data_IF_178816453401
#
_entry.id   IF_178816453401
#
_cell.length_a   1.000
_cell.length_b   1.000
_cell.length_c   1.000
_cell.angle_alpha   90.00
_cell.angle_beta   90.00
_cell.angle_gamma   90.00
#
_symmetry.space_group_name_H-M   'P 1'
#
loop_
_entity.id
_entity.type
_entity.pdbx_description
1 polymer ?
2 non-polymer ?
3 water ?
#
# COMPACT_ATOMS: atom_id res chain seq x y z
N UNK A 1 -16.38 19.33 -11.59
CA UNK A 1 -15.17 18.77 -10.92
C UNK A 1 -14.97 19.44 -9.55
N UNK A 2 -14.25 18.75 -8.66
CA UNK A 2 -13.80 19.32 -7.37
C UNK A 2 -12.41 19.90 -7.62
N UNK A 3 -12.31 21.20 -6.81
CA UNK A 3 -11.05 21.87 -7.16
C UNK A 3 -9.82 21.21 -6.52
N UNK A 4 -10.00 20.69 -5.32
CA UNK A 4 -8.92 20.16 -4.47
C UNK A 4 -9.33 18.76 -4.02
N UNK A 5 -9.39 17.77 -4.95
CA UNK A 5 -9.83 16.40 -4.60
C UNK A 5 -8.90 15.83 -3.53
N UNK A 6 -9.46 15.21 -2.50
CA UNK A 6 -8.63 14.74 -1.37
C UNK A 6 -8.17 13.30 -1.58
N UNK A 7 -8.57 12.62 -2.66
CA UNK A 7 -8.10 11.25 -2.96
C UNK A 7 -8.40 10.97 -4.42
N UNK A 8 -8.10 9.78 -4.88
CA UNK A 8 -8.28 9.41 -6.30
C UNK A 8 -9.77 9.18 -6.61
N UNK A 9 -10.60 8.99 -5.59
CA UNK A 9 -12.07 8.82 -5.80
C UNK A 9 -12.67 10.18 -6.16
N UNK A 10 -12.26 11.23 -5.49
CA UNK A 10 -12.75 12.60 -5.82
C UNK A 10 -12.12 13.06 -7.15
N UNK A 11 -10.95 12.55 -7.53
CA UNK A 11 -10.27 12.90 -8.81
C UNK A 11 -10.94 12.17 -9.96
N UNK A 12 -11.55 11.01 -9.68
CA UNK A 12 -12.13 10.13 -10.72
C UNK A 12 -13.51 10.68 -11.07
N UNK A 13 -14.26 11.02 -10.03
CA UNK A 13 -15.63 11.60 -10.17
C UNK A 13 -15.47 12.95 -10.88
N UNK A 14 -14.27 13.55 -10.80
CA UNK A 14 -13.86 14.71 -11.65
C UNK A 14 -13.77 14.27 -13.13
N UNK A 15 -14.18 13.03 -13.45
CA UNK A 15 -14.33 12.52 -14.82
C UNK A 15 -13.00 12.06 -15.41
N UNK A 16 -11.96 11.96 -14.60
CA UNK A 16 -10.62 11.52 -15.05
C UNK A 16 -10.53 10.00 -14.87
N UNK A 17 -10.67 9.25 -15.98
CA UNK A 17 -10.92 7.78 -15.94
C UNK A 17 -9.66 7.02 -16.39
N UNK A 18 -8.60 7.75 -16.78
CA UNK A 18 -7.30 7.16 -17.19
C UNK A 18 -6.45 6.99 -15.93
N UNK A 19 -5.90 5.80 -15.73
CA UNK A 19 -4.91 5.60 -14.65
C UNK A 19 -3.68 6.46 -14.94
N UNK A 20 -3.03 6.98 -13.90
CA UNK A 20 -1.77 7.75 -14.00
C UNK A 20 -1.67 8.75 -12.89
N UNK A 21 -0.83 9.76 -13.08
CA UNK A 21 -0.48 10.71 -12.01
C UNK A 21 -1.53 11.80 -11.93
N UNK A 22 -1.98 12.08 -10.71
CA UNK A 22 -2.95 13.14 -10.40
C UNK A 22 -2.50 13.86 -9.15
N UNK A 23 -2.87 15.12 -9.03
CA UNK A 23 -2.69 15.88 -7.80
C UNK A 23 -3.89 15.65 -6.88
N UNK A 24 -3.63 15.27 -5.65
CA UNK A 24 -4.64 15.33 -4.56
C UNK A 24 -4.19 16.35 -3.54
N UNK A 25 -5.10 16.66 -2.64
CA UNK A 25 -4.93 17.75 -1.66
C UNK A 25 -5.37 17.22 -0.31
N UNK A 26 -4.45 17.06 0.61
CA UNK A 26 -4.82 16.44 1.91
C UNK A 26 -5.78 17.36 2.65
N UNK A 27 -6.87 16.78 3.16
CA UNK A 27 -7.97 17.52 3.81
C UNK A 27 -8.57 18.55 2.84
N UNK A 28 -8.40 18.41 1.52
CA UNK A 28 -8.95 19.38 0.57
C UNK A 28 -8.25 20.73 0.63
N UNK A 29 -7.06 20.78 1.22
CA UNK A 29 -6.28 22.04 1.47
C UNK A 29 -5.38 22.27 0.26
N UNK A 30 -5.53 23.39 -0.45
CA UNK A 30 -4.72 23.69 -1.65
C UNK A 30 -3.23 23.83 -1.29
N UNK A 31 -2.87 24.02 -0.02
CA UNK A 31 -1.46 24.08 0.41
C UNK A 31 -0.90 22.69 0.76
N UNK A 32 -1.67 21.59 0.58
CA UNK A 32 -1.19 20.22 0.93
C UNK A 32 -1.31 19.34 -0.31
N UNK A 33 -0.80 19.83 -1.45
CA UNK A 33 -0.79 19.08 -2.72
C UNK A 33 0.12 17.88 -2.58
N UNK A 34 -0.27 16.77 -3.22
CA UNK A 34 0.50 15.51 -3.25
C UNK A 34 0.25 14.87 -4.60
N UNK A 35 1.32 14.54 -5.32
CA UNK A 35 1.18 13.83 -6.62
C UNK A 35 1.05 12.34 -6.31
N UNK A 36 0.00 11.71 -6.79
CA UNK A 36 -0.21 10.27 -6.53
C UNK A 36 -0.46 9.58 -7.86
N UNK A 37 -0.21 8.28 -7.87
CA UNK A 37 -0.71 7.40 -8.95
C UNK A 37 -2.10 6.91 -8.61
N UNK A 38 -3.07 7.21 -9.47
CA UNK A 38 -4.46 6.73 -9.37
C UNK A 38 -4.68 5.52 -10.29
N UNK A 39 -5.08 4.39 -9.69
CA UNK A 39 -5.58 3.22 -10.44
C UNK A 39 -7.07 3.44 -10.65
N UNK A 40 -7.42 3.81 -11.87
CA UNK A 40 -8.82 4.20 -12.18
C UNK A 40 -9.57 3.02 -12.82
N UNK A 41 -8.96 1.83 -12.93
CA UNK A 41 -9.58 0.68 -13.65
C UNK A 41 -9.94 -0.50 -12.74
N UNK A 42 -9.13 -0.81 -11.72
CA UNK A 42 -9.37 -1.98 -10.83
C UNK A 42 -10.64 -1.77 -10.01
N UNK A 43 -11.55 -2.75 -10.02
CA UNK A 43 -12.80 -2.76 -9.24
C UNK A 43 -13.36 -1.34 -9.10
N UNK A 44 -13.72 -0.69 -10.21
CA UNK A 44 -14.42 0.60 -10.20
C UNK A 44 -13.49 1.82 -10.12
N UNK A 45 -12.18 1.63 -9.87
CA UNK A 45 -11.21 2.74 -9.86
C UNK A 45 -11.23 3.58 -8.60
N UNK A 46 -10.69 4.80 -8.69
CA UNK A 46 -10.60 5.79 -7.60
C UNK A 46 -9.60 5.38 -6.54
N UNK A 47 -8.64 4.53 -6.86
CA UNK A 47 -7.62 4.02 -5.91
C UNK A 47 -6.33 4.87 -5.95
N UNK A 48 -5.90 5.36 -4.79
CA UNK A 48 -4.50 5.83 -4.58
C UNK A 48 -3.64 4.59 -4.43
N UNK A 49 -2.71 4.40 -5.37
CA UNK A 49 -1.68 3.34 -5.22
C UNK A 49 -0.60 3.86 -4.25
N UNK A 50 -0.22 3.05 -3.27
CA UNK A 50 0.79 3.48 -2.30
C UNK A 50 1.99 2.56 -2.28
N UNK A 51 1.92 1.42 -2.95
CA UNK A 51 3.08 0.49 -3.11
C UNK A 51 2.94 -0.14 -4.48
N UNK A 52 4.01 -0.16 -5.21
CA UNK A 52 4.09 -0.97 -6.46
C UNK A 52 5.42 -1.71 -6.49
N UNK A 53 5.36 -3.01 -6.73
CA UNK A 53 6.52 -3.88 -7.04
C UNK A 53 6.25 -4.47 -8.42
N UNK A 54 7.24 -4.47 -9.30
CA UNK A 54 7.02 -5.01 -10.67
C UNK A 54 8.32 -5.46 -11.36
N UNK A 55 9.51 -5.06 -10.90
CA UNK A 55 10.74 -5.38 -11.69
C UNK A 55 12.00 -5.41 -10.84
N UNK A 56 11.97 -5.05 -9.55
CA UNK A 56 13.18 -5.13 -8.71
C UNK A 56 14.21 -4.02 -8.98
N UNK A 57 13.84 -2.97 -9.68
CA UNK A 57 14.81 -1.87 -9.97
C UNK A 57 14.98 -0.99 -8.73
N UNK A 58 13.96 -0.82 -7.87
CA UNK A 58 14.03 0.10 -6.72
C UNK A 58 14.46 -0.64 -5.45
N UNK A 59 15.19 0.02 -4.58
CA UNK A 59 15.64 -0.52 -3.28
C UNK A 59 14.56 -0.29 -2.22
N UNK A 60 14.00 -1.34 -1.63
CA UNK A 60 12.98 -1.20 -0.55
C UNK A 60 13.61 -1.41 0.81
N UNK A 61 14.91 -1.71 0.86
CA UNK A 61 15.58 -1.87 2.17
C UNK A 61 16.05 -0.49 2.62
N UNK A 62 15.12 0.33 3.08
CA UNK A 62 15.36 1.76 3.32
C UNK A 62 15.00 2.06 4.76
N UNK A 63 15.42 3.21 5.27
CA UNK A 63 15.33 3.55 6.70
C UNK A 63 13.99 4.19 7.07
N UNK A 64 13.80 4.43 8.37
CA UNK A 64 12.56 5.02 8.92
C UNK A 64 12.21 6.31 8.16
N UNK A 65 13.15 7.24 8.03
CA UNK A 65 12.83 8.55 7.43
C UNK A 65 12.35 8.34 5.99
N UNK A 66 12.97 7.40 5.26
CA UNK A 66 12.54 7.06 3.87
C UNK A 66 11.11 6.49 3.86
N UNK A 67 10.79 5.57 4.76
CA UNK A 67 9.42 4.97 4.85
C UNK A 67 8.44 6.03 5.33
N UNK A 68 8.86 6.97 6.19
CA UNK A 68 7.95 8.05 6.63
C UNK A 68 7.61 8.99 5.47
N UNK A 69 8.58 9.31 4.62
CA UNK A 69 8.50 10.37 3.60
C UNK A 69 8.01 9.83 2.25
N UNK A 70 8.33 8.58 1.94
CA UNK A 70 8.10 7.97 0.64
C UNK A 70 9.31 8.06 -0.25
N UNK A 71 9.36 7.21 -1.27
CA UNK A 71 10.50 7.11 -2.20
C UNK A 71 10.05 6.43 -3.47
N UNK A 72 10.84 6.62 -4.51
CA UNK A 72 10.69 5.89 -5.76
C UNK A 72 9.99 6.70 -6.84
N UNK A 73 9.72 6.04 -7.96
CA UNK A 73 9.08 6.59 -9.16
C UNK A 73 7.62 6.12 -9.11
N UNK A 74 6.73 7.07 -8.90
CA UNK A 74 5.23 6.76 -8.86
C UNK A 74 4.59 6.04 -10.10
N UNK A 75 5.35 6.18 -11.17
CA UNK A 75 4.96 5.46 -12.42
C UNK A 75 5.50 4.02 -12.46
N UNK A 76 6.43 3.67 -11.57
CA UNK A 76 7.10 2.36 -11.55
C UNK A 76 7.07 1.84 -10.10
N UNK A 77 8.19 1.46 -9.52
CA UNK A 77 8.23 0.96 -8.14
C UNK A 77 8.39 2.11 -7.17
N UNK A 78 7.56 2.14 -6.13
CA UNK A 78 7.61 3.26 -5.18
C UNK A 78 6.87 2.85 -3.92
N UNK A 79 7.06 3.69 -2.91
CA UNK A 79 6.36 3.68 -1.61
C UNK A 79 5.88 5.11 -1.31
N UNK A 80 4.58 5.29 -1.10
CA UNK A 80 3.98 6.64 -0.99
C UNK A 80 4.45 7.39 0.26
N UNK A 81 4.78 6.70 1.33
CA UNK A 81 5.10 7.38 2.59
C UNK A 81 4.07 7.17 3.66
N UNK A 82 4.52 6.80 4.85
CA UNK A 82 3.62 6.56 6.03
C UNK A 82 2.95 7.86 6.49
N UNK A 83 3.63 9.01 6.40
CA UNK A 83 3.03 10.29 6.84
C UNK A 83 1.85 10.59 5.93
N UNK A 84 2.05 10.39 4.62
CA UNK A 84 0.97 10.56 3.64
C UNK A 84 -0.15 9.59 3.96
N UNK A 85 0.16 8.32 4.20
CA UNK A 85 -0.91 7.31 4.43
C UNK A 85 -1.68 7.68 5.69
N UNK A 86 -0.98 8.14 6.73
CA UNK A 86 -1.68 8.56 7.97
C UNK A 86 -2.65 9.70 7.64
N UNK A 87 -2.18 10.72 6.94
CA UNK A 87 -2.99 11.93 6.64
C UNK A 87 -4.17 11.57 5.74
N UNK A 88 -3.99 10.70 4.76
CA UNK A 88 -5.12 10.27 3.86
C UNK A 88 -6.13 9.50 4.72
N UNK A 89 -5.70 8.47 5.43
CA UNK A 89 -6.64 7.55 6.14
C UNK A 89 -7.36 8.31 7.26
N UNK A 90 -6.84 9.45 7.72
CA UNK A 90 -7.46 10.30 8.77
C UNK A 90 -8.67 11.07 8.22
N UNK A 91 -8.80 11.19 6.89
CA UNK A 91 -9.78 12.07 6.17
C UNK A 91 -11.18 11.45 6.21
N UNK A 92 -11.27 10.16 6.48
CA UNK A 92 -12.55 9.42 6.42
C UNK A 92 -12.32 7.94 6.61
N UNK A 93 -13.30 7.11 6.27
CA UNK A 93 -13.19 5.64 6.38
C UNK A 93 -12.66 5.14 5.04
N UNK A 94 -11.44 4.59 5.03
CA UNK A 94 -10.82 4.03 3.80
C UNK A 94 -10.82 2.50 3.83
N UNK A 95 -10.76 1.95 2.62
CA UNK A 95 -10.62 0.49 2.33
C UNK A 95 -9.26 0.28 1.65
N UNK A 96 -8.61 -0.84 1.96
CA UNK A 96 -7.35 -1.32 1.34
C UNK A 96 -7.69 -2.35 0.27
N UNK A 97 -7.05 -2.22 -0.88
CA UNK A 97 -7.03 -3.29 -1.88
C UNK A 97 -5.59 -3.67 -2.18
N UNK A 98 -5.34 -4.98 -2.29
CA UNK A 98 -4.01 -5.49 -2.67
C UNK A 98 -4.25 -6.31 -3.94
N UNK A 99 -3.56 -5.93 -5.01
CA UNK A 99 -3.57 -6.68 -6.30
C UNK A 99 -2.24 -7.40 -6.46
N UNK A 100 -2.29 -8.70 -6.74
CA UNK A 100 -1.07 -9.53 -6.86
C UNK A 100 -1.11 -10.21 -8.23
N UNK A 101 0.04 -10.38 -8.85
CA UNK A 101 0.15 -11.14 -10.12
C UNK A 101 1.51 -11.81 -10.16
N UNK A 102 1.54 -13.08 -10.56
CA UNK A 102 2.78 -13.86 -10.59
C UNK A 102 2.62 -14.92 -11.69
N UNK A 103 3.46 -14.86 -12.71
CA UNK A 103 3.44 -15.87 -13.81
C UNK A 103 2.00 -16.05 -14.28
N UNK A 104 1.32 -14.93 -14.54
CA UNK A 104 -0.02 -14.87 -15.15
C UNK A 104 -1.16 -15.15 -14.19
N UNK A 105 -0.88 -15.65 -12.99
CA UNK A 105 -1.95 -15.86 -11.99
C UNK A 105 -2.19 -14.54 -11.24
N UNK A 106 -3.44 -14.22 -10.94
CA UNK A 106 -3.77 -13.00 -10.16
C UNK A 106 -4.58 -13.39 -8.92
N UNK A 107 -4.46 -12.57 -7.90
CA UNK A 107 -5.27 -12.68 -6.68
C UNK A 107 -5.46 -11.27 -6.13
N UNK A 108 -6.40 -11.10 -5.21
CA UNK A 108 -6.59 -9.79 -4.58
C UNK A 108 -7.09 -10.01 -3.17
N UNK A 109 -6.95 -8.97 -2.38
CA UNK A 109 -7.48 -8.88 -1.01
C UNK A 109 -8.06 -7.47 -0.84
N UNK A 110 -9.25 -7.38 -0.25
CA UNK A 110 -9.85 -6.08 0.11
C UNK A 110 -10.09 -6.14 1.62
N UNK A 111 -9.81 -5.04 2.30
CA UNK A 111 -10.11 -4.88 3.74
C UNK A 111 -10.98 -3.63 3.84
N UNK A 112 -12.20 -3.81 4.31
CA UNK A 112 -13.24 -2.75 4.38
C UNK A 112 -12.80 -1.57 5.22
N UNK A 113 -11.92 -1.80 6.19
CA UNK A 113 -11.42 -0.77 7.10
C UNK A 113 -9.91 -0.83 7.08
N UNK A 114 -9.30 0.30 6.76
CA UNK A 114 -7.83 0.44 6.67
C UNK A 114 -7.45 1.82 7.17
N UNK A 115 -6.54 1.85 8.13
CA UNK A 115 -6.01 3.13 8.62
C UNK A 115 -4.55 2.92 9.04
N UNK A 116 -3.81 4.01 9.02
CA UNK A 116 -2.40 4.07 9.45
C UNK A 116 -2.32 5.21 10.46
N UNK A 117 -1.91 4.91 11.68
CA UNK A 117 -1.80 5.92 12.75
C UNK A 117 -0.67 6.91 12.52
N UNK A 118 -0.52 7.90 13.38
CA UNK A 118 0.52 8.93 13.16
C UNK A 118 1.83 8.44 13.77
N UNK A 119 2.86 9.27 13.68
CA UNK A 119 4.24 8.90 14.07
C UNK A 119 4.31 8.50 15.54
N UNK A 120 3.46 9.09 16.39
CA UNK A 120 3.44 8.81 17.84
C UNK A 120 2.91 7.37 18.07
N UNK A 121 2.21 6.77 17.08
CA UNK A 121 1.77 5.35 17.13
C UNK A 121 2.75 4.44 16.37
N UNK A 122 3.91 4.97 15.96
CA UNK A 122 4.84 4.35 14.98
C UNK A 122 4.01 3.83 13.80
N UNK A 123 3.07 4.65 13.31
CA UNK A 123 2.27 4.40 12.09
C UNK A 123 1.54 3.06 12.20
N UNK A 124 0.84 2.86 13.31
CA UNK A 124 0.07 1.62 13.68
C UNK A 124 -0.89 1.26 12.54
N UNK A 125 -0.88 0.00 12.12
CA UNK A 125 -1.78 -0.52 11.06
C UNK A 125 -3.13 -0.93 11.68
N UNK A 126 -4.24 -0.52 11.07
CA UNK A 126 -5.58 -1.13 11.30
C UNK A 126 -6.03 -1.72 9.95
N UNK A 127 -6.33 -3.02 9.92
CA UNK A 127 -6.94 -3.69 8.75
C UNK A 127 -8.02 -4.61 9.25
N UNK A 128 -9.25 -4.42 8.80
CA UNK A 128 -10.39 -5.26 9.19
C UNK A 128 -11.25 -5.49 7.94
N UNK A 129 -12.10 -6.53 7.99
CA UNK A 129 -13.18 -6.71 7.01
C UNK A 129 -12.64 -7.29 5.71
N UNK A 130 -11.98 -8.43 5.77
CA UNK A 130 -11.38 -9.12 4.61
C UNK A 130 -12.43 -9.65 3.64
N UNK A 131 -12.13 -9.53 2.35
CA UNK A 131 -12.69 -10.40 1.30
C UNK A 131 -11.62 -10.54 0.23
N UNK A 132 -11.72 -11.60 -0.55
CA UNK A 132 -10.88 -11.76 -1.74
C UNK A 132 -10.39 -13.18 -1.95
N UNK A 133 -9.36 -13.31 -2.80
CA UNK A 133 -8.89 -14.61 -3.30
C UNK A 133 -7.45 -14.87 -2.84
N UNK A 134 -6.76 -13.85 -2.31
CA UNK A 134 -5.32 -14.03 -1.98
C UNK A 134 -5.17 -14.79 -0.67
N UNK A 135 -6.19 -14.72 0.17
CA UNK A 135 -6.13 -15.25 1.54
C UNK A 135 -5.85 -14.15 2.52
N UNK A 136 -6.46 -14.20 3.70
CA UNK A 136 -6.34 -13.09 4.67
C UNK A 136 -4.99 -13.14 5.38
N UNK A 137 -3.94 -12.61 4.75
CA UNK A 137 -2.56 -12.63 5.30
C UNK A 137 -2.30 -11.35 6.12
N UNK A 138 -3.11 -10.29 5.97
CA UNK A 138 -2.91 -9.05 6.77
C UNK A 138 -3.46 -9.23 8.19
N UNK A 139 -4.38 -10.19 8.43
CA UNK A 139 -4.98 -10.32 9.78
C UNK A 139 -3.82 -10.44 10.79
N UNK A 140 -2.81 -11.26 10.46
CA UNK A 140 -1.63 -11.52 11.32
C UNK A 140 -0.99 -10.19 11.77
N UNK A 141 -1.04 -9.18 10.90
CA UNK A 141 -0.31 -7.90 11.03
C UNK A 141 -1.17 -6.82 11.70
N UNK A 142 -2.48 -7.07 11.87
CA UNK A 142 -3.44 -6.04 12.34
C UNK A 142 -2.97 -5.51 13.70
N UNK A 143 -2.93 -4.18 13.82
CA UNK A 143 -2.62 -3.48 15.08
C UNK A 143 -1.12 -3.29 15.30
N UNK A 144 -0.28 -3.76 14.41
CA UNK A 144 1.18 -3.66 14.61
C UNK A 144 1.73 -2.31 14.16
N UNK A 145 2.75 -1.83 14.87
CA UNK A 145 3.52 -0.63 14.44
C UNK A 145 4.38 -0.98 13.21
N UNK A 146 4.84 0.05 12.51
CA UNK A 146 5.73 -0.13 11.35
C UNK A 146 7.12 -0.36 11.91
N UNK A 147 7.96 -1.10 11.21
CA UNK A 147 9.37 -1.37 11.59
C UNK A 147 10.24 -1.23 10.36
N UNK A 148 11.38 -0.54 10.55
CA UNK A 148 12.50 -0.46 9.60
C UNK A 148 13.72 -0.96 10.36
N UNK A 149 14.82 -1.17 9.66
CA UNK A 149 16.05 -1.70 10.30
C UNK A 149 16.52 -0.77 11.43
N UNK A 150 16.31 0.55 11.32
CA UNK A 150 16.83 1.55 12.29
C UNK A 150 15.78 1.92 13.32
N UNK A 151 14.59 1.33 13.27
CA UNK A 151 13.55 1.53 14.32
C UNK A 151 12.75 0.24 14.42
N UNK A 159 14.94 -8.18 15.24
CA UNK A 159 14.45 -7.09 14.34
C UNK A 159 14.17 -7.71 12.97
N UNK A 160 12.88 -7.76 12.61
CA UNK A 160 12.38 -8.43 11.39
C UNK A 160 12.88 -7.73 10.14
N UNK A 161 12.97 -6.39 10.17
CA UNK A 161 13.36 -5.57 9.02
C UNK A 161 14.78 -5.94 8.65
N UNK A 162 15.60 -6.01 9.68
CA UNK A 162 17.03 -6.38 9.49
C UNK A 162 17.13 -7.83 9.00
N UNK A 163 16.46 -8.79 9.67
CA UNK A 163 16.58 -10.25 9.40
C UNK A 163 16.14 -10.53 7.96
N UNK A 164 15.04 -9.92 7.50
CA UNK A 164 14.48 -10.16 6.14
C UNK A 164 14.89 -9.02 5.15
N UNK A 165 15.67 -8.02 5.57
CA UNK A 165 16.16 -6.90 4.70
C UNK A 165 14.97 -6.26 3.95
N UNK A 166 13.91 -5.94 4.69
CA UNK A 166 12.71 -5.26 4.19
C UNK A 166 12.20 -4.25 5.21
N UNK A 167 10.91 -3.93 5.15
CA UNK A 167 10.21 -3.00 6.06
C UNK A 167 8.74 -3.39 6.01
N UNK A 168 8.04 -3.29 7.12
CA UNK A 168 6.61 -3.66 7.17
C UNK A 168 6.10 -3.38 8.58
N UNK A 169 4.80 -3.53 8.76
CA UNK A 169 4.14 -3.70 10.07
C UNK A 169 4.43 -5.10 10.64
N UNK A 170 5.70 -5.39 10.90
CA UNK A 170 6.18 -6.72 11.30
C UNK A 170 5.64 -7.12 12.68
N UNK A 171 5.47 -8.41 12.84
CA UNK A 171 5.08 -9.06 14.11
C UNK A 171 6.24 -9.98 14.49
N UNK A 172 6.17 -11.28 14.14
CA UNK A 172 7.28 -12.20 14.50
C UNK A 172 7.34 -13.36 13.52
N UNK A 173 7.55 -13.10 12.22
CA UNK A 173 7.80 -11.78 11.67
C UNK A 173 6.69 -11.40 10.68
N UNK A 174 6.37 -12.25 9.71
CA UNK A 174 5.42 -11.81 8.66
C UNK A 174 4.64 -12.96 8.03
N UNK A 175 3.46 -12.59 7.54
CA UNK A 175 2.76 -13.35 6.48
C UNK A 175 2.64 -12.50 5.21
N UNK A 176 2.80 -11.19 5.31
CA UNK A 176 2.92 -10.28 4.16
C UNK A 176 4.27 -9.57 4.22
N UNK A 177 4.99 -9.53 3.09
CA UNK A 177 6.34 -8.93 3.02
C UNK A 177 6.48 -8.19 1.68
N UNK A 178 5.51 -7.35 1.30
CA UNK A 178 5.47 -6.80 -0.08
C UNK A 178 6.59 -5.75 -0.31
N UNK A 179 7.30 -5.30 0.73
CA UNK A 179 8.50 -4.45 0.62
C UNK A 179 9.76 -5.31 0.84
N UNK A 180 9.68 -6.61 0.56
CA UNK A 180 10.83 -7.51 0.65
C UNK A 180 11.70 -7.44 -0.57
N UNK A 181 12.69 -8.34 -0.62
CA UNK A 181 13.70 -8.35 -1.69
C UNK A 181 13.10 -8.96 -2.94
N UNK A 182 13.16 -8.25 -4.06
CA UNK A 182 12.55 -8.68 -5.34
C UNK A 182 13.24 -9.94 -5.87
N UNK A 183 12.42 -10.89 -6.32
CA UNK A 183 12.80 -12.18 -6.88
C UNK A 183 13.56 -13.08 -5.92
N UNK A 184 13.49 -12.86 -4.60
CA UNK A 184 14.23 -13.70 -3.61
C UNK A 184 13.31 -14.81 -3.12
N UNK A 185 13.48 -16.03 -3.62
CA UNK A 185 12.62 -17.19 -3.25
C UNK A 185 13.10 -17.86 -1.95
N UNK A 186 14.19 -17.40 -1.33
CA UNK A 186 14.65 -17.96 -0.04
C UNK A 186 13.58 -17.66 1.00
N UNK A 187 13.37 -18.60 1.93
CA UNK A 187 12.29 -18.54 2.95
C UNK A 187 12.16 -17.14 3.57
N UNK A 188 11.00 -16.51 3.40
CA UNK A 188 10.59 -15.23 4.05
C UNK A 188 11.42 -14.02 3.58
N UNK A 189 12.25 -14.12 2.54
CA UNK A 189 13.17 -13.03 2.12
C UNK A 189 12.52 -12.17 1.03
N UNK A 190 11.48 -12.70 0.38
CA UNK A 190 11.00 -12.13 -0.90
C UNK A 190 9.68 -11.42 -0.76
N UNK A 191 9.12 -11.10 -1.90
CA UNK A 191 7.85 -10.33 -1.96
C UNK A 191 6.72 -11.35 -1.68
N UNK A 192 6.38 -11.54 -0.41
CA UNK A 192 5.55 -12.72 -0.04
C UNK A 192 4.12 -12.28 0.35
N UNK A 193 3.18 -13.16 0.02
CA UNK A 193 1.81 -13.16 0.57
C UNK A 193 1.49 -14.60 0.94
N UNK A 194 1.71 -14.93 2.21
CA UNK A 194 1.91 -16.35 2.59
C UNK A 194 0.70 -17.21 2.20
N UNK A 195 -0.53 -16.68 2.32
CA UNK A 195 -1.73 -17.51 2.21
C UNK A 195 -2.15 -17.61 0.75
N UNK A 196 -1.33 -17.05 -0.14
CA UNK A 196 -1.45 -17.21 -1.62
C UNK A 196 -0.30 -18.08 -2.13
N UNK A 197 0.97 -17.70 -1.86
CA UNK A 197 2.12 -18.37 -2.51
C UNK A 197 3.20 -18.75 -1.53
N UNK A 198 2.92 -18.65 -0.23
CA UNK A 198 3.86 -19.18 0.77
C UNK A 198 5.05 -18.28 1.00
N UNK A 199 6.08 -18.82 1.64
CA UNK A 199 7.28 -18.04 2.04
C UNK A 199 8.49 -18.33 1.13
N UNK A 200 8.35 -19.21 0.13
CA UNK A 200 9.49 -19.59 -0.76
C UNK A 200 9.11 -19.27 -2.20
N UNK A 201 8.31 -18.21 -2.38
CA UNK A 201 7.91 -17.78 -3.72
C UNK A 201 7.76 -16.25 -3.70
N UNK A 202 8.67 -15.56 -4.34
CA UNK A 202 8.64 -14.07 -4.43
C UNK A 202 7.69 -13.67 -5.54
N UNK A 203 6.73 -12.80 -5.25
CA UNK A 203 5.66 -12.40 -6.21
C UNK A 203 6.18 -11.33 -7.17
N UNK A 204 5.92 -11.53 -8.46
CA UNK A 204 6.43 -10.66 -9.56
C UNK A 204 5.84 -9.26 -9.46
N UNK A 205 4.54 -9.16 -9.23
CA UNK A 205 3.81 -7.88 -9.26
C UNK A 205 2.93 -7.74 -8.02
N UNK A 206 2.98 -6.59 -7.39
CA UNK A 206 2.16 -6.33 -6.19
C UNK A 206 1.80 -4.85 -6.18
N UNK A 207 0.54 -4.51 -5.94
CA UNK A 207 0.16 -3.12 -5.61
C UNK A 207 -0.70 -3.11 -4.36
N UNK A 208 -0.47 -2.15 -3.49
CA UNK A 208 -1.38 -1.82 -2.35
C UNK A 208 -1.99 -0.45 -2.64
N UNK A 209 -3.29 -0.32 -2.42
CA UNK A 209 -3.99 0.91 -2.81
C UNK A 209 -5.16 1.18 -1.87
N UNK A 210 -5.67 2.42 -1.85
CA UNK A 210 -6.73 2.76 -0.88
C UNK A 210 -7.73 3.72 -1.51
N UNK A 211 -8.95 3.67 -1.02
CA UNK A 211 -9.99 4.64 -1.42
C UNK A 211 -11.09 4.60 -0.35
N UNK A 212 -12.02 5.59 -0.31
CA UNK A 212 -13.10 5.55 0.67
C UNK A 212 -13.92 4.26 0.56
N UNK A 213 -14.23 3.69 1.71
CA UNK A 213 -14.95 2.40 1.75
C UNK A 213 -16.35 2.60 1.16
N UNK A 214 -16.89 3.82 1.23
CA UNK A 214 -18.28 4.09 0.77
C UNK A 214 -18.33 4.32 -0.73
N UNK A 215 -17.19 4.25 -1.42
CA UNK A 215 -17.08 4.48 -2.88
C UNK A 215 -17.97 3.52 -3.65
N UNK A 216 -18.10 2.30 -3.14
CA UNK A 216 -18.86 1.18 -3.76
C UNK A 216 -20.33 1.59 -3.93
N UNK A 217 -20.80 2.62 -3.24
CA UNK A 217 -22.24 3.01 -3.41
C UNK A 217 -22.47 4.51 -3.24
N UNK A 218 -21.60 5.37 -3.77
CA UNK A 218 -21.59 6.81 -3.39
C UNK A 218 -22.49 7.66 -4.31
#
# INVERSE_FOLDING_TARGET
SMPFPKDCSQAMLNGDTTSGLYTIYLNGDKAQALEVFCDMTSDGGGWIVFLRRKNGRENFYQNWKAYAAGFGDRREEFWLGLDNLNKITAQGQYELRVDLRDHGETAFAVYDKFSVGDAKTRYKLKVEGYSGTAGDSMAYHNGRSFSTFDKDTDSAITNCALSYKGAFWYRNCHRVNLMGRYGDNNHSQGVNWFHWKGHEHSIQFAEMKLRPSNFRNLEG
#
